data_IF_961711625952
#
_entry.id   IF_961711625952
#
_cell.length_a   1.000
_cell.length_b   1.000
_cell.length_c   1.000
_cell.angle_alpha   90.00
_cell.angle_beta   90.00
_cell.angle_gamma   90.00
#
_symmetry.space_group_name_H-M   'P 1'
#
loop_
_entity.id
_entity.type
_entity.pdbx_description
1 polymer ?
#
# COMPACT_ATOMS: atom_id res chain seq x y z
N UNK A 1 -14.30 -7.79 -4.99
CA UNK A 1 -13.20 -7.03 -4.37
C UNK A 1 -12.50 -8.37 -3.28
N UNK A 2 -13.24 -9.60 -3.03
CA UNK A 2 -12.89 -10.95 -2.26
C UNK A 2 -11.44 -11.27 -2.93
N UNK A 3 -11.33 -11.92 -4.05
CA UNK A 3 -10.18 -12.28 -4.51
C UNK A 3 -9.32 -11.63 -5.17
N UNK A 4 -9.22 -10.54 -5.35
CA UNK A 4 -8.40 -9.45 -5.02
C UNK A 4 -7.41 -8.92 -4.10
N UNK A 5 -8.61 -8.79 -2.64
CA UNK A 5 -7.89 -9.00 -1.58
C UNK A 5 -7.03 -10.10 -1.30
N UNK A 6 -7.65 -11.44 -1.92
CA UNK A 6 -6.78 -12.03 -1.42
C UNK A 6 -5.29 -12.20 -2.16
N UNK A 7 -5.47 -12.45 -3.27
CA UNK A 7 -4.08 -11.90 -4.20
C UNK A 7 -3.29 -10.83 -3.91
N UNK A 8 -3.83 -9.16 -3.37
CA UNK A 8 -2.88 -8.30 -2.95
C UNK A 8 -2.36 -9.24 -1.21
N UNK A 9 -2.83 -10.35 -0.93
CA UNK A 9 -2.44 -10.79 0.60
C UNK A 9 -1.82 -11.05 0.65
N UNK A 10 -1.41 -12.22 -0.46
CA UNK A 10 -0.52 -13.44 -0.86
C UNK A 10 0.95 -12.90 -1.68
N UNK A 11 0.65 -12.23 -1.85
CA UNK A 11 1.99 -11.57 -3.20
C UNK A 11 3.80 -11.66 -3.05
N UNK A 12 4.46 -12.69 -3.29
CA UNK A 12 5.27 -12.33 -2.68
C UNK A 12 6.59 -11.44 -3.50
N UNK A 13 6.16 -10.75 -4.71
CA UNK A 13 6.59 -9.57 -5.13
C UNK A 13 5.93 -8.27 -4.76
N UNK A 14 5.90 -8.52 -3.33
CA UNK A 14 5.84 -7.00 -3.20
C UNK A 14 6.45 -5.80 -3.54
N UNK A 15 6.40 -4.37 -3.37
CA UNK A 15 7.28 -3.18 -3.94
C UNK A 15 7.18 -2.94 -5.53
N UNK A 16 7.69 -4.31 -5.63
CA UNK A 16 7.61 -4.20 -7.39
C UNK A 16 6.14 -4.71 -7.89
N UNK A 17 5.13 -4.81 -7.21
CA UNK A 17 4.00 -4.81 -7.25
C UNK A 17 3.55 -4.23 -6.41
N UNK A 18 3.03 -3.32 -6.83
CA UNK A 18 2.39 -2.24 -5.42
C UNK A 18 1.22 -2.12 -4.80
N UNK A 19 1.26 -4.12 -4.32
CA UNK A 19 -0.16 -4.05 -3.48
C UNK A 19 -0.45 -4.08 -2.32
N UNK A 20 0.41 -3.03 -2.01
CA UNK A 20 0.49 -2.33 -0.53
C UNK A 20 -0.28 -0.77 -0.62
N UNK A 21 -0.60 -0.32 -2.37
CA UNK A 21 -1.89 0.70 -2.58
C UNK A 21 -3.40 0.39 -2.42
N UNK A 22 -3.47 -0.99 -2.33
CA UNK A 22 -4.88 -1.40 -2.42
C UNK A 22 -5.50 -1.51 -0.77
N UNK A 23 -6.46 -0.41 -0.83
CA UNK A 23 -8.07 -0.11 0.30
C UNK A 23 -8.70 -0.81 0.04
N UNK A 24 -9.55 -0.77 1.35
CA UNK A 24 -10.69 -1.29 1.24
C UNK A 24 -11.80 -0.48 1.07
N UNK A 25 -12.99 0.08 0.90
CA UNK A 25 -13.92 0.88 0.53
C UNK A 25 -14.06 1.24 1.60
N UNK A 26 -13.69 0.95 2.65
CA UNK A 26 -14.00 1.50 4.50
C UNK A 26 -13.13 2.58 4.69
N UNK A 27 -11.91 2.48 3.71
CA UNK A 27 -10.28 3.38 4.13
C UNK A 27 -9.69 2.30 4.76
N UNK A 28 -10.24 1.34 5.05
CA UNK A 28 -9.31 0.48 6.47
C UNK A 28 -8.19 -0.50 5.51
N UNK A 29 -7.25 -0.67 5.97
CA UNK A 29 -6.04 -1.52 5.26
C UNK A 29 -6.78 -3.09 5.57
N UNK A 30 -6.60 -3.59 4.09
CA UNK A 30 -7.02 -5.27 3.96
C UNK A 30 -5.69 -5.56 4.02
N UNK A 31 -5.66 -6.93 3.99
CA UNK A 31 -4.39 -7.86 4.31
C UNK A 31 -3.38 -7.32 3.44
N UNK A 32 -2.42 -7.92 3.62
CA UNK A 32 -1.03 -8.11 3.42
C UNK A 32 0.46 -8.69 3.77
N UNK A 33 1.07 -8.90 2.70
CA UNK A 33 1.64 -10.33 3.31
C UNK A 33 3.36 -10.27 4.29
N UNK A 34 3.59 -8.86 3.91
CA UNK A 34 4.37 -8.38 4.91
C UNK A 34 3.94 -8.05 6.45
N UNK A 35 2.95 -7.91 6.29
CA UNK A 35 2.40 -7.33 8.00
C UNK A 35 1.70 -5.71 7.83
N UNK A 36 0.61 -5.45 7.85
CA UNK A 36 -0.03 -4.08 7.58
C UNK A 36 0.77 -2.80 8.51
N UNK A 37 1.42 -3.11 8.90
CA UNK A 37 2.71 -1.90 9.79
C UNK A 37 3.41 -1.64 8.50
N UNK A 38 4.05 -2.34 8.15
CA UNK A 38 5.40 -2.12 6.58
C UNK A 38 3.75 -1.60 5.43
N UNK A 39 2.92 -2.42 5.26
CA UNK A 39 1.91 -1.64 4.20
C UNK A 39 1.38 0.06 5.26
N UNK A 40 1.09 0.17 5.97
CA UNK A 40 0.88 2.09 6.22
C UNK A 40 2.01 2.45 6.23
N UNK A 41 3.54 2.32 6.60
CA UNK A 41 4.92 2.60 6.37
C UNK A 41 4.94 3.23 4.67
N UNK A 42 4.86 2.08 4.23
CA UNK A 42 4.75 2.89 2.84
C UNK A 42 4.12 3.31 2.21
N UNK A 43 2.55 3.39 2.44
CA UNK A 43 1.87 4.72 2.00
C UNK A 43 2.24 5.94 2.62
N UNK A 44 2.51 5.82 4.06
CA UNK A 44 3.11 7.41 4.61
C UNK A 44 4.19 7.70 3.89
N UNK A 45 5.43 6.79 3.68
CA UNK A 45 6.19 7.22 2.58
C UNK A 45 6.06 8.20 1.36
N UNK A 46 5.50 6.82 0.92
CA UNK A 46 4.79 7.97 -0.85
C UNK A 46 4.15 9.21 -0.52
N UNK A 47 2.94 9.34 0.15
CA UNK A 47 2.45 10.54 0.21
C UNK A 47 3.49 11.54 0.63
N UNK A 48 4.66 11.21 1.86
CA UNK A 48 5.89 12.54 2.24
C UNK A 48 6.21 12.48 0.87
N UNK A 49 6.69 11.80 -0.11
CA UNK A 49 7.52 11.56 -1.79
C UNK A 49 5.62 12.78 -2.44
N UNK A 50 4.69 12.55 -2.21
CA UNK A 50 3.87 13.24 -3.43
C UNK A 50 3.70 14.27 -2.86
N UNK A 51 4.44 14.61 -1.29
CA UNK A 51 4.03 16.45 -0.80
C UNK A 51 5.34 17.16 -0.82
N UNK A 52 6.59 16.38 -0.66
CA UNK A 52 7.50 16.56 -0.90
C UNK A 52 8.31 16.91 -2.37
N UNK A 53 7.20 16.70 -3.81
CA UNK A 53 7.65 17.08 -5.04
C UNK A 53 7.14 18.17 -5.05
N UNK A 54 5.89 19.10 -4.17
CA UNK A 54 5.50 20.18 -4.22
C UNK A 54 6.65 20.86 -4.22
N UNK A 55 7.39 20.95 -3.72
CA UNK A 55 8.59 21.87 -2.85
C UNK A 55 10.52 21.87 -3.15
N UNK A 56 10.12 21.85 -4.84
CA UNK A 56 11.05 22.45 -5.25
C UNK A 56 11.24 23.59 -5.44
N UNK A 57 11.23 24.56 -4.53
CA UNK A 57 11.65 25.98 -5.03
C UNK A 57 12.66 26.33 -4.05
#
# INVERSE_FOLDING_TARGET
ARAVGRACATNPVSIAVPCHRVVREDGGLGGYRWGLQRKRALLARERQQADGKGGLA
#
